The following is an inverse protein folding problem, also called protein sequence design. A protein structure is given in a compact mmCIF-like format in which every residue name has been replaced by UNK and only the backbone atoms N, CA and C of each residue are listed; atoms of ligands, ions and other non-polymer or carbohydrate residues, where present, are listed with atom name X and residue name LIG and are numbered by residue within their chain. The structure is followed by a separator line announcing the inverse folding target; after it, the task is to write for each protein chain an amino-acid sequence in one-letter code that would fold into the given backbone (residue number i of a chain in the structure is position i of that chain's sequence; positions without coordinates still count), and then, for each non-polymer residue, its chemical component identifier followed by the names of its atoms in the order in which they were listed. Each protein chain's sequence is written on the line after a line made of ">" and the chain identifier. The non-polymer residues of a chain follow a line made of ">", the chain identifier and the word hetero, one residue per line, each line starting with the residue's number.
data_IF_044187065649
#
_entry.id   IF_044187065649
#
_cell.length_a   1.000
_cell.length_b   1.000
_cell.length_c   1.000
_cell.angle_alpha   90.00
_cell.angle_beta   90.00
_cell.angle_gamma   90.00
#
_symmetry.space_group_name_H-M   'P 1'
#
loop_
_entity.id
_entity.type
_entity.pdbx_description
1 polymer ?
#
# COMPACT_ATOMS: atom_id res chain seq x y z
N UNK A 1 -9.14 5.54 11.68
CA UNK A 1 -8.46 6.04 10.77
C UNK A 1 -8.84 4.76 9.51
N UNK A 2 -9.24 5.46 8.15
CA UNK A 2 -9.48 4.35 7.53
C UNK A 2 -7.57 3.72 6.91
N UNK A 3 -7.70 2.04 6.76
CA UNK A 3 -6.83 1.15 6.42
C UNK A 3 -7.16 1.32 4.85
N UNK A 4 -5.53 1.46 4.18
CA UNK A 4 -5.69 0.93 2.59
C UNK A 4 -4.51 -0.58 2.80
N UNK A 5 -5.18 -1.71 2.14
CA UNK A 5 -4.99 -2.73 2.31
C UNK A 5 -4.46 -3.25 1.35
N UNK A 6 -3.28 -3.03 0.31
CA UNK A 6 -2.86 -3.62 -1.20
C UNK A 6 -1.84 -4.88 -0.81
N UNK A 7 -3.10 -5.94 -1.40
CA UNK A 7 -2.30 -7.02 -1.88
C UNK A 7 -1.58 -6.88 -3.49
N UNK A 8 -0.34 -7.87 -3.39
CA UNK A 8 0.33 -8.27 -4.50
C UNK A 8 0.88 -9.45 -4.35
N UNK A 9 1.26 -10.30 -5.79
CA UNK A 9 2.28 -11.54 -6.10
C UNK A 9 3.29 -10.71 -6.99
N UNK A 10 4.23 -11.12 -6.25
CA UNK A 10 5.83 -10.60 -7.19
C UNK A 10 5.80 -11.82 -8.40
N UNK A 11 5.99 -11.19 -9.82
CA UNK A 11 6.56 -11.84 -10.60
C UNK A 11 7.86 -12.67 -10.01
N UNK A 12 7.52 -14.13 -10.97
CA UNK A 12 8.79 -14.80 -10.65
C UNK A 12 10.05 -14.32 -11.13
N UNK A 13 10.82 -14.77 -10.46
CA UNK A 13 12.35 -14.14 -10.79
C UNK A 13 12.59 -12.57 -10.62
N UNK A 14 11.55 -12.02 -10.24
CA UNK A 14 12.05 -10.20 -9.80
C UNK A 14 12.12 -10.19 -8.16
N UNK A 15 12.22 -11.49 -7.43
CA UNK A 15 12.37 -11.44 -5.98
C UNK A 15 13.44 -9.99 -5.59
N UNK A 16 14.32 -9.56 -6.36
CA UNK A 16 15.93 -9.40 -6.17
C UNK A 16 15.73 -7.57 -6.29
N UNK A 17 14.92 -7.71 -7.76
CA UNK A 17 14.25 -6.31 -8.12
C UNK A 17 13.35 -5.54 -6.91
N UNK A 18 12.20 -6.27 -6.55
CA UNK A 18 11.60 -6.08 -6.09
C UNK A 18 11.84 -5.87 -4.53
N UNK A 19 13.03 -6.64 -4.53
CA UNK A 19 13.66 -5.69 -2.48
C UNK A 19 13.97 -4.29 -3.04
N UNK A 20 14.99 -4.42 -4.46
CA UNK A 20 16.02 -3.32 -4.04
C UNK A 20 14.67 -1.78 -4.15
N UNK A 21 13.42 -2.15 -5.23
CA UNK A 21 12.29 -0.94 -5.22
C UNK A 21 11.35 -0.89 -4.24
N UNK A 22 11.43 -2.06 -3.19
CA UNK A 22 11.08 -1.41 -1.81
C UNK A 22 11.71 -0.53 -0.62
N UNK A 23 13.14 -0.88 -0.94
CA UNK A 23 14.70 -0.05 0.01
C UNK A 23 14.70 1.89 -0.74
N UNK A 24 14.06 1.46 -2.38
CA UNK A 24 14.32 3.03 -3.08
C UNK A 24 12.96 3.88 -3.47
N UNK A 25 12.66 3.49 -4.40
CA UNK A 25 11.22 4.07 -4.54
C UNK A 25 10.32 3.94 -4.00
N UNK A 26 9.79 3.09 -3.51
CA UNK A 26 8.83 2.85 -2.95
C UNK A 26 8.83 3.65 -1.19
N UNK A 27 10.12 3.15 -0.51
CA UNK A 27 10.89 4.48 0.51
C UNK A 27 10.46 5.90 0.13
N UNK A 28 11.06 6.14 -0.52
CA UNK A 28 10.73 7.62 -1.39
C UNK A 28 9.39 8.27 -1.31
N UNK A 29 8.54 7.12 -2.57
CA UNK A 29 7.49 7.43 -2.12
C UNK A 29 6.73 7.46 -0.97
N UNK A 30 6.68 6.88 0.02
CA UNK A 30 5.93 6.27 1.08
C UNK A 30 6.03 7.83 2.14
N UNK A 31 7.66 7.88 1.83
CA UNK A 31 7.73 9.79 2.46
C UNK A 31 7.36 11.08 2.09
N UNK A 32 6.86 11.04 0.99
CA UNK A 32 6.45 11.60 -0.11
C UNK A 32 4.71 11.74 0.06
N UNK A 33 4.29 10.64 0.49
CA UNK A 33 2.63 10.52 1.14
C UNK A 33 2.47 11.00 2.39
N UNK A 34 3.46 10.63 3.24
CA UNK A 34 3.51 11.36 4.57
C UNK A 34 3.51 12.64 4.56
N UNK A 35 4.18 13.37 3.75
CA UNK A 35 4.54 14.88 3.70
C UNK A 35 3.49 15.35 2.86
N UNK A 36 2.74 15.02 2.13
CA UNK A 36 1.83 15.46 1.16
C UNK A 36 0.37 15.52 2.04
N UNK A 37 0.18 13.77 1.80
CA UNK A 37 -1.34 13.49 2.41
C UNK A 37 -1.31 13.55 4.21
N UNK A 38 -0.29 13.09 4.74
CA UNK A 38 -0.68 12.22 5.88
C UNK A 38 -0.79 10.90 6.34
N UNK A 39 -0.47 10.36 4.97
CA UNK A 39 -0.53 8.90 5.54
C UNK A 39 0.37 8.31 6.17
N UNK A 40 0.26 7.38 6.60
CA UNK A 40 1.04 6.66 7.83
C UNK A 40 1.06 5.69 6.84
N UNK A 41 2.56 4.67 6.88
CA UNK A 41 2.85 3.72 6.26
C UNK A 41 3.07 2.59 8.05
N UNK A 42 1.71 1.62 7.87
CA UNK A 42 2.04 0.67 8.84
C UNK A 42 2.76 -0.85 9.24
N UNK A 43 2.73 -1.47 7.34
CA UNK A 43 3.68 -1.87 7.26
C UNK A 43 3.54 -2.67 6.32
N UNK A 44 4.86 -3.81 5.50
CA UNK A 44 4.89 -4.61 4.74
C UNK A 44 4.52 -5.98 4.80
N UNK A 45 3.75 -6.75 4.84
CA UNK A 45 3.76 -8.17 5.36
C UNK A 45 3.54 -9.49 4.32
N UNK A 46 4.44 -10.48 4.68
CA UNK A 46 4.20 -11.55 3.58
C UNK A 46 2.91 -12.06 4.24
N UNK A 47 2.07 -12.64 3.21
CA UNK A 47 0.67 -13.48 3.68
C UNK A 47 1.50 -15.05 3.53
N UNK A 48 1.61 -15.51 4.66
CA UNK A 48 2.19 -17.06 4.77
C UNK A 48 0.31 -17.77 4.47
N UNK A 49 -0.22 -17.74 4.93
CA UNK A 49 -1.41 -18.69 4.88
C UNK A 49 -2.36 -18.05 4.47
N UNK A 50 -3.73 -18.41 3.73
CA UNK A 50 -4.94 -18.45 3.51
C UNK A 50 -5.68 -17.48 1.88
N UNK A 51 -4.48 -16.93 1.63
CA UNK A 51 -4.68 -16.37 0.28
C UNK A 51 -3.99 -16.67 -1.03
N UNK A 52 -4.15 -16.15 -2.40
CA UNK A 52 -3.87 -16.45 -3.43
C UNK A 52 -2.32 -15.45 -3.66
N UNK A 53 -2.58 -14.42 -2.94
CA UNK A 53 -1.63 -13.21 -3.07
C UNK A 53 -0.40 -13.18 -1.81
N UNK A 54 0.84 -12.70 -2.42
CA UNK A 54 2.32 -13.45 -1.46
C UNK A 54 2.33 -12.28 -0.40
N UNK A 55 2.20 -11.21 -0.87
CA UNK A 55 2.47 -9.76 -0.30
C UNK A 55 1.11 -8.69 0.30
N UNK A 56 1.30 -8.26 1.30
CA UNK A 56 0.68 -6.51 1.56
C UNK A 56 0.94 -6.11 2.07
N UNK A 57 0.80 -4.65 1.78
CA UNK A 57 0.85 -3.01 2.33
C UNK A 57 -0.18 -2.58 2.98
N UNK A 58 0.13 -2.19 4.25
CA UNK A 58 -0.68 -2.02 4.61
C UNK A 58 -0.43 0.08 5.30
N UNK A 59 -1.66 1.08 4.65
CA UNK A 59 -1.52 2.39 4.69
C UNK A 59 -2.64 3.08 5.48
N UNK A 60 -1.98 3.84 6.49
CA UNK A 60 -3.03 4.67 7.14
C UNK A 60 -3.54 5.98 6.70
N UNK A 61 -4.77 5.97 6.15
CA UNK A 61 -5.03 7.46 5.90
C UNK A 61 -6.02 8.44 7.03
N UNK A 62 -5.12 9.83 7.13
CA UNK A 62 -6.42 10.63 7.99
C UNK A 62 -7.96 10.59 7.43
N UNK A 63 -7.99 10.34 6.51
CA UNK A 63 -9.67 10.29 6.17
C UNK A 63 -9.60 9.62 4.73
N UNK A 64 -11.45 9.60 4.51
CA UNK A 64 -11.74 8.89 3.21
C UNK A 64 -11.59 9.71 2.03
N UNK A 65 -11.48 11.15 2.25
CA UNK A 65 -11.16 11.89 0.74
C UNK A 65 -9.68 11.84 0.50
N UNK A 66 -8.93 11.55 1.56
CA UNK A 66 -7.43 11.40 1.21
C UNK A 66 -7.59 10.32 -0.10
N UNK A 67 -8.19 9.08 -0.03
CA UNK A 67 -7.99 7.93 -1.47
C UNK A 67 -8.12 9.01 -3.00
N UNK A 68 -9.11 9.52 -2.66
CA UNK A 68 -9.74 10.48 -4.00
C UNK A 68 -8.13 11.22 -4.60
N UNK A 69 -7.44 11.93 -3.77
CA UNK A 69 -6.30 12.46 -4.13
C UNK A 69 -5.01 12.19 -4.04
N UNK A 70 -5.00 10.93 -3.58
CA UNK A 70 -3.91 9.95 -4.28
C UNK A 70 -4.31 9.28 -5.09
N UNK A 71 -5.84 9.03 -5.92
CA UNK A 71 -6.13 8.39 -7.25
C UNK A 71 -6.07 9.60 -7.94
N UNK A 72 -6.12 10.58 -8.31
CA UNK A 72 -6.20 11.75 -8.27
C UNK A 72 -4.52 12.34 -8.92
N UNK A 73 -3.67 11.93 -7.67
CA UNK A 73 -1.73 12.08 -8.02
C UNK A 73 -1.42 11.77 -9.66
N UNK A 74 -1.67 11.78 -10.44
CA UNK A 74 -0.77 11.15 -11.66
C UNK A 74 0.22 10.81 -11.61
N UNK A 75 1.12 11.80 -11.06
CA UNK A 75 2.52 11.91 -10.64
C UNK A 75 3.48 10.80 -10.05
N UNK A 76 2.44 10.22 -8.74
CA UNK A 76 2.24 9.19 -8.04
C UNK A 76 2.39 8.08 -8.63
N UNK A 77 0.96 7.67 -9.54
CA UNK A 77 -0.05 6.97 -10.02
C UNK A 77 1.73 6.67 -11.15
N UNK A 78 1.90 7.47 -12.41
CA UNK A 78 2.97 7.08 -13.26
C UNK A 78 4.22 6.45 -12.59
N UNK A 79 4.87 6.74 -11.49
CA UNK A 79 5.97 6.13 -10.74
C UNK A 79 5.66 4.38 -10.82
N UNK A 80 4.53 4.56 -9.90
CA UNK A 80 4.46 3.23 -9.03
C UNK A 80 3.91 2.06 -10.34
N UNK A 81 3.35 2.65 -11.39
CA UNK A 81 2.35 1.69 -12.59
C UNK A 81 3.83 2.00 -13.77
N UNK A 82 4.92 2.02 -13.66
CA UNK A 82 6.08 1.51 -14.70
C UNK A 82 6.71 0.48 -13.82
N UNK A 83 7.01 0.68 -12.80
CA UNK A 83 7.54 -0.45 -11.66
C UNK A 83 6.80 -1.55 -11.29
N UNK A 84 5.28 -1.12 -11.35
CA UNK A 84 4.40 -2.46 -11.08
C UNK A 84 4.46 -3.50 -11.92
N UNK A 85 4.04 -2.62 -13.48
CA UNK A 85 3.65 -3.67 -14.03
C UNK A 85 4.82 -4.73 -14.55
N UNK A 86 6.64 -4.15 -14.10
CA UNK A 86 7.57 -5.14 -14.29
C UNK A 86 7.68 -5.86 -13.70
N UNK A 87 7.13 -5.40 -12.06
CA UNK A 87 7.68 -6.20 -10.71
C UNK A 87 6.40 -7.48 -10.16
N UNK A 88 4.89 -6.57 -10.60
CA UNK A 88 3.94 -7.36 -9.84
C UNK A 88 3.10 -8.20 -10.95
N UNK A 89 3.13 -9.22 -10.65
CA UNK A 89 2.11 -10.20 -11.48
C UNK A 89 0.42 -9.85 -11.47
N UNK A 90 0.12 -9.73 -10.10
CA UNK A 90 -1.20 -9.45 -9.56
C UNK A 90 -1.23 -8.47 -8.28
N UNK A 91 -2.01 -7.45 -8.66
CA UNK A 91 -2.38 -6.81 -7.50
C UNK A 91 -4.07 -6.37 -7.16
N UNK A 92 -4.45 -6.29 -5.38
CA UNK A 92 -5.94 -6.01 -4.99
C UNK A 92 -5.53 -5.31 -4.05
N UNK A 93 -6.27 -4.38 -4.24
CA UNK A 93 -6.37 -2.55 -2.98
C UNK A 93 -8.13 -3.12 -2.75
N UNK A 94 -8.10 -3.15 -1.00
CA UNK A 94 -9.58 -2.91 -0.47
C UNK A 94 -8.96 -2.03 0.62
N UNK A 95 -10.37 -1.00 0.87
CA UNK A 95 -9.93 0.11 1.60
C UNK A 95 -11.09 -0.27 2.87
N UNK A 96 -9.77 -0.16 4.34
CA UNK A 96 -10.73 -1.16 5.60
C UNK A 96 -11.51 0.26 6.23
N UNK A 97 -12.52 0.17 6.36
CA UNK A 97 -13.04 1.29 7.59
C UNK A 97 -12.85 0.43 9.31
N UNK A 98 -12.17 1.68 9.85
CA UNK A 98 -11.96 1.19 11.29
C UNK A 98 -14.06 0.92 12.14
N UNK A 99 -13.71 -0.21 13.12
CA UNK A 99 -14.55 -0.24 13.18
C UNK A 99 -14.60 0.05 15.03
N UNK A 100 -13.43 -0.89 15.17
CA UNK A 100 -12.88 -1.18 16.62
C UNK A 100 -11.44 -1.17 16.48
N UNK A 101 -10.66 0.40 17.08
CA UNK A 101 -8.99 0.58 17.36
C UNK A 101 -8.67 -0.09 18.43
N UNK A 102 -7.19 0.61 18.44
CA UNK A 102 -6.84 -0.12 19.71
C UNK A 102 -6.87 -0.08 21.16
N UNK A 103 -7.94 1.31 21.15
CA UNK A 103 -8.47 1.87 22.09
C UNK A 103 -9.43 0.70 22.84
N UNK A 104 -9.77 0.05 21.83
CA UNK A 104 -10.76 -0.99 21.79
C UNK A 104 -12.33 -0.84 22.02
N UNK A 105 -12.93 0.17 21.60
CA UNK A 105 -14.10 1.32 21.65
C UNK A 105 -14.39 1.31 20.02
N UNK A 106 -15.56 0.53 19.88
CA UNK A 106 -16.41 0.31 18.94
C UNK A 106 -16.74 1.41 17.86
N UNK A 107 -16.62 1.53 17.00
CA UNK A 107 -16.56 3.09 16.46
C UNK A 107 -17.71 2.66 15.04
N UNK A 108 -19.15 3.38 15.10
CA UNK A 108 -20.20 2.97 14.39
C UNK A 108 -20.07 1.93 13.57
#
# INVERSE_FOLDING_TARGET
>A
MPVLATYFSVRRGRDAFFKFYMKTLFARQMREYADKYGIRFIGWYNVAHGWDFDNVILLELPDYATLDKLEADESLKALGHRAGEWIFQRHHSMFLRERMGPDMEFKG
#
